data_IF_279112136139
#
_entry.id   IF_279112136139
#
_cell.length_a   1.000
_cell.length_b   1.000
_cell.length_c   1.000
_cell.angle_alpha   90.00
_cell.angle_beta   90.00
_cell.angle_gamma   90.00
#
_symmetry.space_group_name_H-M   'P 1'
#
loop_
_entity.id
_entity.type
_entity.pdbx_description
1 polymer ?
#
# COMPACT_ATOMS: atom_id res chain seq x y z
N UNK A 1 12.26 1.53 18.90
CA UNK A 1 11.24 1.52 17.96
C UNK A 1 11.12 1.88 16.74
N UNK A 2 11.41 1.54 15.35
CA UNK A 2 11.69 2.42 14.33
C UNK A 2 10.19 2.42 14.31
N UNK A 3 9.90 3.61 13.92
CA UNK A 3 8.45 3.96 13.51
C UNK A 3 8.57 3.88 11.77
N UNK A 4 7.85 3.19 11.07
CA UNK A 4 7.53 3.30 9.43
C UNK A 4 7.36 4.76 8.97
N UNK A 5 7.35 4.62 8.24
CA UNK A 5 7.70 5.60 7.20
C UNK A 5 6.20 5.84 6.68
N UNK A 6 5.75 7.42 6.71
CA UNK A 6 4.59 7.46 6.22
C UNK A 6 3.97 8.77 5.40
N UNK A 7 3.41 8.80 4.48
CA UNK A 7 3.35 9.39 3.72
C UNK A 7 1.73 9.79 2.78
N UNK A 8 0.95 10.76 2.88
CA UNK A 8 -0.14 11.27 2.12
C UNK A 8 -0.76 10.14 0.91
N UNK A 9 -1.93 10.15 0.40
CA UNK A 9 -1.90 9.76 -0.83
C UNK A 9 -1.84 10.71 -1.61
N UNK A 10 -1.21 10.51 -2.90
CA UNK A 10 -1.01 11.24 -4.01
C UNK A 10 0.21 12.46 -3.45
N UNK A 11 1.18 12.09 -2.35
CA UNK A 11 2.41 12.27 -1.73
C UNK A 11 2.97 11.79 -2.75
N UNK A 12 4.55 12.23 -2.19
CA UNK A 12 5.71 11.37 -2.31
C UNK A 12 6.32 10.65 -1.79
N UNK A 13 6.15 8.68 -2.25
CA UNK A 13 6.39 8.02 -1.79
C UNK A 13 7.88 8.31 -0.97
N UNK A 14 9.01 7.07 -0.40
CA UNK A 14 10.14 6.90 0.23
C UNK A 14 10.76 6.60 -0.75
N UNK A 15 12.35 6.93 -0.84
CA UNK A 15 13.35 6.17 -1.76
C UNK A 15 13.67 4.90 -1.48
N UNK A 16 13.42 4.37 -0.80
CA UNK A 16 13.59 2.67 0.02
C UNK A 16 12.45 2.01 -0.33
N UNK A 17 11.36 2.83 -1.02
CA UNK A 17 10.21 2.01 -1.91
C UNK A 17 10.70 1.48 -3.11
N UNK A 18 10.39 0.16 -3.20
CA UNK A 18 10.80 -0.42 -4.50
C UNK A 18 10.13 -0.26 -5.89
N UNK A 19 9.88 -0.01 -6.86
CA UNK A 19 9.43 0.96 -7.77
C UNK A 19 8.16 -0.29 -8.42
N UNK A 20 7.92 -1.17 -8.65
CA UNK A 20 7.23 -2.06 -8.51
C UNK A 20 5.80 -1.70 -7.44
N UNK A 21 6.28 -1.23 -6.26
CA UNK A 21 5.31 -1.06 -5.12
C UNK A 21 5.00 0.49 -5.26
N UNK A 22 5.27 1.19 -5.84
CA UNK A 22 5.19 2.67 -6.03
C UNK A 22 4.26 2.75 -7.22
N UNK A 23 4.25 1.63 -7.86
CA UNK A 23 3.56 1.62 -9.55
C UNK A 23 1.76 0.93 -8.66
N UNK A 24 2.15 -0.07 -8.12
CA UNK A 24 0.64 -0.65 -7.80
C UNK A 24 -0.06 0.22 -6.68
N UNK A 25 1.02 1.64 -5.58
CA UNK A 25 0.10 2.22 -4.70
C UNK A 25 -0.30 3.28 -5.50
N UNK A 26 0.37 3.99 -6.55
CA UNK A 26 -0.35 4.65 -7.38
C UNK A 26 -1.40 3.97 -8.19
N UNK A 27 -1.45 2.90 -8.81
CA UNK A 27 -2.32 2.01 -9.59
C UNK A 27 -3.68 2.17 -8.35
N UNK A 28 -4.02 1.83 -7.00
CA UNK A 28 -4.62 2.21 -5.86
C UNK A 28 -5.32 3.49 -5.89
N UNK A 29 -4.74 4.45 -5.49
CA UNK A 29 -4.57 5.84 -6.08
C UNK A 29 -5.69 6.30 -6.77
N UNK A 30 -5.04 5.81 -8.15
CA UNK A 30 -6.22 5.80 -9.61
C UNK A 30 -7.67 5.47 -9.54
N UNK A 31 -7.41 4.11 -9.21
CA UNK A 31 -8.64 3.54 -8.78
C UNK A 31 -9.62 4.07 -7.70
N UNK A 32 -9.15 4.41 -6.56
CA UNK A 32 -10.04 5.35 -5.15
C UNK A 32 -10.70 6.31 -6.08
N UNK A 33 -9.72 7.47 -7.03
CA UNK A 33 -10.36 8.61 -7.62
C UNK A 33 -11.75 7.95 -8.41
N UNK A 34 -11.17 6.32 -9.65
CA UNK A 34 -12.32 6.54 -10.63
C UNK A 34 -13.80 5.83 -9.84
N UNK A 35 -13.10 5.20 -8.53
CA UNK A 35 -14.74 5.04 -7.39
C UNK A 35 -15.29 6.32 -6.36
N UNK A 36 -15.01 7.68 -6.89
CA UNK A 36 -15.12 8.90 -6.06
C UNK A 36 -14.66 8.72 -4.52
N UNK A 37 -14.29 8.34 -3.90
CA UNK A 37 -13.82 7.58 -2.84
C UNK A 37 -12.88 9.22 -2.39
N UNK A 38 -13.67 9.71 -1.29
CA UNK A 38 -12.38 11.05 -0.47
C UNK A 38 -11.12 10.25 -0.02
N UNK A 39 -9.91 10.27 -1.03
CA UNK A 39 -8.70 9.76 -0.13
C UNK A 39 -7.84 10.51 0.22
N UNK A 40 -8.39 11.88 0.21
CA UNK A 40 -7.18 13.47 0.81
C UNK A 40 -6.95 13.26 1.64
N UNK A 41 -7.17 12.46 2.85
CA UNK A 41 -6.88 12.56 4.42
C UNK A 41 -6.01 11.42 4.71
N UNK A 42 -6.14 10.23 3.66
CA UNK A 42 -5.34 8.74 3.98
C UNK A 42 -4.03 9.16 3.92
N UNK A 43 -3.69 8.16 4.30
CA UNK A 43 -1.93 7.88 4.28
C UNK A 43 -1.33 6.69 4.24
N UNK A 44 -0.60 6.38 3.01
CA UNK A 44 0.12 4.93 3.65
C UNK A 44 1.07 5.05 4.43
N UNK A 45 1.68 3.92 5.22
CA UNK A 45 2.64 3.46 5.89
C UNK A 45 3.06 2.19 5.33
N UNK A 46 4.46 2.54 5.51
CA UNK A 46 5.59 1.47 4.82
C UNK A 46 6.05 0.83 6.48
N UNK A 47 6.16 -0.43 6.38
CA UNK A 47 6.44 -1.15 7.52
C UNK A 47 8.09 -2.05 6.73
N UNK A 48 8.61 -3.32 7.78
CA UNK A 48 9.31 -3.93 7.04
C UNK A 48 8.99 -4.85 8.01
N UNK A 49 8.80 -6.62 7.68
CA UNK A 49 8.54 -7.31 8.41
C UNK A 49 9.17 -8.62 7.75
N UNK A 50 9.95 -8.78 8.74
CA UNK A 50 11.23 -10.39 8.12
C UNK A 50 12.01 -9.72 7.29
N UNK A 51 11.95 -8.51 7.09
CA UNK A 51 13.04 -7.78 5.62
C UNK A 51 12.53 -7.08 4.78
N UNK A 52 11.19 -7.99 4.81
CA UNK A 52 10.33 -7.07 3.20
C UNK A 52 9.36 -6.24 3.61
N UNK A 53 9.90 -5.27 2.78
CA UNK A 53 8.77 -3.92 2.89
C UNK A 53 6.86 -4.63 2.96
N UNK A 54 5.98 -3.88 3.50
CA UNK A 54 4.99 -4.37 3.35
C UNK A 54 4.34 -2.34 3.43
N UNK A 55 3.50 -1.68 2.42
CA UNK A 55 2.90 -0.79 2.57
C UNK A 55 1.35 -0.85 2.62
N UNK A 56 0.76 -0.46 3.87
CA UNK A 56 -0.71 -0.04 3.97
C UNK A 56 -1.16 0.75 3.81
N UNK A 57 -2.28 0.79 3.44
CA UNK A 57 -3.61 2.33 2.98
C UNK A 57 -4.28 2.24 4.29
N UNK A 58 -4.53 3.67 5.04
CA UNK A 58 -5.53 3.87 6.14
C UNK A 58 -7.23 2.68 5.90
N UNK A 59 -7.56 1.99 4.77
CA UNK A 59 -8.18 1.57 4.77
C UNK A 59 -8.29 -0.03 4.63
N UNK A 60 -7.21 -0.52 5.07
CA UNK A 60 -6.48 -1.48 4.92
C UNK A 60 -6.38 -2.47 3.83
N UNK A 61 -6.21 -1.82 2.84
CA UNK A 61 -5.29 -2.43 1.61
C UNK A 61 -3.79 -1.95 1.97
N UNK A 62 -3.31 -3.19 1.12
CA UNK A 62 -2.26 -3.59 1.82
C UNK A 62 -1.55 -4.30 0.30
N UNK A 63 0.33 -3.56 0.10
CA UNK A 63 0.86 -3.99 -1.14
C UNK A 63 2.32 -4.35 -0.21
N UNK A 64 2.48 -5.72 -0.96
CA UNK A 64 3.70 -6.41 -0.60
C UNK A 64 4.64 -6.96 -1.59
N UNK A 65 5.26 -7.58 -1.74
CA UNK A 65 6.16 -8.17 -3.18
C UNK A 65 5.85 -9.87 -3.07
N UNK A 66 5.58 -10.68 -3.94
CA UNK A 66 5.64 -11.36 -4.00
C UNK A 66 6.55 -12.54 -4.77
N UNK A 67 7.05 -13.99 -4.34
CA UNK A 67 8.42 -14.46 -4.44
C UNK A 67 9.14 -14.16 -5.64
N UNK A 68 8.60 -13.81 -6.66
CA UNK A 68 9.19 -13.39 -7.91
C UNK A 68 9.26 -11.82 -7.89
N UNK A 69 9.34 -10.88 -7.07
CA UNK A 69 9.56 -9.30 -6.47
C UNK A 69 8.43 -8.66 -7.78
N UNK A 70 7.40 -9.25 -7.96
CA UNK A 70 6.20 -8.15 -7.93
C UNK A 70 5.52 -7.80 -6.61
N UNK A 71 4.63 -6.44 -6.95
CA UNK A 71 3.85 -6.35 -6.06
C UNK A 71 2.65 -6.59 -6.45
N UNK A 72 1.91 -7.12 -5.03
CA UNK A 72 0.55 -7.91 -4.88
C UNK A 72 -0.35 -6.62 -3.90
N UNK A 73 -1.52 -6.46 -4.58
CA UNK A 73 -2.26 -5.44 -4.00
C UNK A 73 -3.26 -6.72 -3.00
N UNK A 74 -3.87 -6.58 -1.53
CA UNK A 74 -4.75 -6.68 -1.63
C UNK A 74 -5.77 -6.23 -0.52
N UNK A 75 -6.87 -5.84 -1.05
CA UNK A 75 -7.62 -5.37 -0.59
C UNK A 75 -8.42 -5.87 0.94
N UNK A 76 -8.63 -4.85 2.27
CA UNK A 76 -9.30 -5.81 3.06
C UNK A 76 -10.81 -6.66 3.12
N UNK A 77 -11.50 -6.12 2.00
CA UNK A 77 -12.71 -6.87 1.64
C UNK A 77 -12.20 -8.48 1.05
N UNK A 78 -11.26 -8.76 0.59
CA UNK A 78 -10.88 -9.75 -0.80
C UNK A 78 -10.29 -10.31 0.45
N UNK A 79 -10.33 -10.83 1.91
CA UNK A 79 -9.58 -11.31 2.88
C UNK A 79 -10.94 -12.39 2.94
N UNK A 80 -10.33 -13.75 2.83
CA UNK A 80 -11.33 -14.84 2.94
C UNK A 80 -12.20 -14.91 4.08
N UNK A 81 -13.47 -14.81 3.77
CA UNK A 81 -14.37 -15.24 4.91
C UNK A 81 -14.04 -16.69 5.31
N UNK A 82 -13.32 -17.00 6.95
CA UNK A 82 -12.55 -18.07 7.48
C UNK A 82 -14.19 -18.41 7.95
N UNK A 83 -14.90 -19.85 7.08
CA UNK A 83 -15.80 -20.42 7.36
C UNK A 83 -15.44 -21.49 8.59
#
# INVERSE_FOLDING_TARGET
MQLGTRWNVGGQPPERLPEAMVVAARGVEEELAAASVDASTWRWTLTYLEGKPIVELDDGTSIHLDPAGRAQVTNPDDAPEED
#
